data_IF_308134865324
#
_entry.id   IF_308134865324
#
_cell.length_a   1.000
_cell.length_b   1.000
_cell.length_c   1.000
_cell.angle_alpha   90.00
_cell.angle_beta   90.00
_cell.angle_gamma   90.00
#
_symmetry.space_group_name_H-M   'P 1'
#
loop_
_entity.id
_entity.type
_entity.pdbx_description
1 polymer ?
#
# COMPACT_ATOMS: atom_id res chain seq x y z
N UNK A 1 18.52 -19.56 -7.52
CA UNK A 1 18.50 -18.07 -7.59
C UNK A 1 16.79 -17.83 -8.47
N UNK A 2 15.89 -17.82 -7.47
CA UNK A 2 14.54 -17.55 -8.69
C UNK A 2 14.29 -16.03 -8.92
N UNK A 3 14.73 -15.75 -10.44
CA UNK A 3 14.26 -14.44 -10.87
C UNK A 3 12.77 -15.04 -11.39
N UNK A 4 12.08 -14.28 -10.84
CA UNK A 4 10.65 -13.73 -11.05
C UNK A 4 10.09 -13.13 -12.33
N UNK A 5 10.20 -13.81 -13.40
CA UNK A 5 10.20 -13.19 -15.16
C UNK A 5 8.29 -12.58 -14.89
N UNK A 6 8.73 -11.29 -14.34
CA UNK A 6 7.55 -10.59 -14.19
C UNK A 6 6.93 -10.40 -15.95
N UNK A 7 6.60 -10.76 -16.38
CA UNK A 7 5.70 -10.27 -17.76
C UNK A 7 4.46 -9.39 -16.70
N UNK A 8 4.13 -9.06 -17.45
CA UNK A 8 2.59 -8.07 -16.36
C UNK A 8 1.39 -8.84 -16.38
N UNK A 9 1.11 -9.95 -15.88
CA UNK A 9 0.01 -10.53 -15.59
C UNK A 9 -0.55 -9.70 -15.23
N UNK A 10 -1.68 -9.74 -15.70
CA UNK A 10 -3.39 -9.11 -14.89
C UNK A 10 -3.63 -9.41 -13.59
N UNK A 11 -3.54 -8.35 -12.69
CA UNK A 11 -3.49 -8.32 -11.17
C UNK A 11 -4.96 -7.65 -11.37
N UNK A 12 -5.93 -8.02 -10.08
CA UNK A 12 -7.02 -7.28 -9.39
C UNK A 12 -6.67 -5.96 -9.19
N UNK A 13 -6.15 -5.55 -8.15
CA UNK A 13 -5.83 -4.74 -7.43
C UNK A 13 -5.01 -3.68 -8.33
N UNK A 14 -4.42 -2.55 -8.31
CA UNK A 14 -4.16 -1.79 -8.79
C UNK A 14 -3.02 -1.40 -8.02
N UNK A 15 -1.64 -0.97 -8.68
CA UNK A 15 -0.28 -0.49 -7.75
C UNK A 15 -0.37 -0.08 -6.51
N UNK A 16 -1.25 1.12 -6.43
CA UNK A 16 -2.05 1.64 -5.51
C UNK A 16 -2.05 1.09 -4.33
N UNK A 17 -3.10 0.46 -4.62
CA UNK A 17 -3.74 -0.88 -3.68
C UNK A 17 -2.86 -1.38 -3.02
N UNK A 18 -1.94 -2.48 -3.88
CA UNK A 18 -0.71 -2.88 -3.27
C UNK A 18 0.39 -1.92 -2.27
N UNK A 19 0.94 -0.93 -2.69
CA UNK A 19 1.96 -0.35 -1.77
C UNK A 19 0.92 0.37 -0.54
N UNK A 20 -0.08 0.44 -0.63
CA UNK A 20 -1.41 1.05 0.95
C UNK A 20 -1.17 -0.35 1.66
N UNK A 21 -1.35 -1.86 0.86
CA UNK A 21 -1.32 -2.86 1.62
C UNK A 21 -0.03 -3.46 2.13
N UNK A 22 0.99 -2.79 1.54
CA UNK A 22 2.44 -2.79 2.10
C UNK A 22 2.78 -1.94 2.99
N UNK A 23 2.54 -0.38 3.19
CA UNK A 23 2.50 0.29 4.16
C UNK A 23 1.34 -0.15 5.50
N UNK A 24 0.66 -0.53 5.39
CA UNK A 24 -0.17 -1.46 6.15
C UNK A 24 0.22 -2.47 7.05
N UNK A 25 1.24 -3.19 6.52
CA UNK A 25 1.90 -4.47 6.90
C UNK A 25 3.17 -4.12 8.07
N UNK A 26 3.83 -2.73 7.22
CA UNK A 26 4.78 -2.60 7.98
C UNK A 26 5.13 -0.41 7.39
N UNK A 27 4.67 0.32 8.15
CA UNK A 27 4.90 1.51 7.98
C UNK A 27 6.23 2.02 8.07
N UNK A 28 6.72 1.47 8.20
CA UNK A 28 8.38 1.70 8.54
C UNK A 28 9.14 1.44 6.84
N UNK A 29 8.17 0.70 5.89
CA UNK A 29 9.27 -0.21 4.77
C UNK A 29 9.62 0.83 3.92
N UNK A 30 10.74 0.15 3.31
CA UNK A 30 11.61 1.07 2.37
C UNK A 30 11.15 1.37 0.78
N UNK A 31 11.05 2.31 0.61
CA UNK A 31 10.70 2.78 -1.40
C UNK A 31 10.92 1.53 -1.59
N UNK A 32 12.40 0.91 -2.02
CA UNK A 32 12.91 0.11 -2.52
C UNK A 32 12.49 -1.52 -2.07
N UNK A 33 12.36 -1.84 -0.67
CA UNK A 33 11.61 -2.94 -0.49
C UNK A 33 10.11 -2.98 -0.95
N UNK A 34 9.54 -2.17 -1.13
CA UNK A 34 8.02 -1.83 -1.78
C UNK A 34 8.06 -2.11 -3.46
N UNK A 35 9.36 -1.49 -4.24
CA UNK A 35 9.68 -1.93 -5.53
C UNK A 35 9.48 -3.32 -5.64
N UNK A 36 10.16 -3.78 -4.67
CA UNK A 36 10.67 -5.30 -5.07
C UNK A 36 9.39 -6.12 -4.87
N UNK A 37 8.67 -5.86 -4.02
CA UNK A 37 7.67 -7.23 -3.18
C UNK A 37 6.30 -6.82 -4.50
N UNK A 38 6.39 -5.49 -4.94
CA UNK A 38 5.22 -5.26 -5.66
C UNK A 38 5.70 -5.00 -7.28
N UNK A 39 6.72 -5.31 -7.32
CA UNK A 39 7.51 -5.60 -9.17
C UNK A 39 7.26 -3.99 -9.72
N UNK A 40 7.40 -3.52 -9.15
CA UNK A 40 7.40 -1.92 -9.63
C UNK A 40 8.85 -1.20 -9.76
N UNK A 41 9.10 0.07 -10.39
CA UNK A 41 10.23 0.79 -10.44
C UNK A 41 10.14 1.35 -8.49
N UNK A 42 11.06 1.32 -8.08
CA UNK A 42 11.03 3.01 -7.13
C UNK A 42 10.92 4.24 -7.50
N UNK A 43 11.16 4.46 -8.44
CA UNK A 43 10.69 6.04 -9.27
C UNK A 43 9.08 5.68 -9.18
N UNK A 44 8.35 4.20 -9.70
CA UNK A 44 6.61 4.30 -9.36
C UNK A 44 6.38 4.09 -7.92
N UNK A 45 7.26 3.89 -7.20
CA UNK A 45 6.61 3.48 -5.56
C UNK A 45 6.21 5.14 -5.08
N UNK A 46 7.68 6.01 -5.11
CA UNK A 46 7.71 6.88 -4.91
C UNK A 46 6.69 8.23 -5.50
N UNK A 47 6.38 7.89 -6.57
CA UNK A 47 5.51 8.71 -7.19
C UNK A 47 3.84 8.37 -6.56
N UNK A 48 3.74 6.71 -6.50
CA UNK A 48 2.36 6.48 -6.01
C UNK A 48 1.86 6.91 -4.36
N UNK A 49 3.87 6.72 -3.76
CA UNK A 49 3.49 7.36 -2.01
C UNK A 49 3.36 9.20 -2.40
N UNK A 50 3.60 9.50 -3.36
CA UNK A 50 3.26 11.47 -3.27
C UNK A 50 1.68 11.30 -3.39
N UNK A 51 0.93 10.59 -4.76
CA UNK A 51 -0.24 11.04 -4.79
C UNK A 51 -1.01 10.33 -3.89
N UNK A 52 -0.82 9.51 -2.73
CA UNK A 52 -1.52 8.89 -1.32
C UNK A 52 -0.93 10.00 -0.33
N UNK A 53 -0.12 10.34 -0.58
CA UNK A 53 0.15 11.94 0.48
C UNK A 53 -0.97 13.10 0.13
N UNK A 54 -1.01 13.40 -1.65
CA UNK A 54 -1.60 14.64 -1.49
C UNK A 54 -2.81 13.99 -1.81
N UNK A 55 -3.30 13.04 -1.87
CA UNK A 55 -5.03 12.85 -1.43
C UNK A 55 -5.70 12.44 -0.10
N UNK A 56 -4.71 12.58 1.05
CA UNK A 56 -5.08 12.09 2.06
C UNK A 56 -4.95 10.96 2.79
N UNK A 57 -4.49 10.13 1.90
CA UNK A 57 -4.39 8.44 2.07
C UNK A 57 -3.64 8.13 3.66
N UNK A 58 -2.50 8.54 3.06
CA UNK A 58 -1.39 8.45 4.07
C UNK A 58 -0.78 9.78 4.34
N UNK A 59 0.11 10.04 5.65
CA UNK A 59 0.48 10.94 6.51
C UNK A 59 1.93 10.16 6.30
N UNK A 60 2.73 11.11 5.65
CA UNK A 60 4.30 10.85 5.93
C UNK A 60 5.34 11.84 6.77
N UNK A 61 6.02 10.83 8.05
CA UNK A 61 6.67 11.21 9.40
C UNK A 61 8.26 11.26 8.66
N UNK A 62 8.73 11.91 9.49
CA UNK A 62 9.87 11.95 9.34
C UNK A 62 10.75 11.20 10.94
N UNK A 63 10.91 10.20 11.19
CA UNK A 63 11.56 9.14 12.17
C UNK A 63 12.99 9.73 11.84
N UNK A 64 13.93 10.35 12.38
CA UNK A 64 15.23 9.95 12.03
C UNK A 64 15.97 9.88 10.30
N UNK A 65 16.30 8.94 10.25
CA UNK A 65 16.44 8.41 8.90
C UNK A 65 15.67 8.25 8.10
N UNK A 66 14.52 7.38 9.01
CA UNK A 66 13.64 6.58 7.95
C UNK A 66 12.02 7.96 7.98
N UNK A 67 11.26 7.11 7.25
CA UNK A 67 9.77 7.85 7.43
C UNK A 67 9.31 7.22 7.70
N UNK A 68 8.07 7.02 8.55
CA UNK A 68 6.94 6.58 8.71
C UNK A 68 5.67 7.15 8.10
N UNK A 69 4.88 5.70 8.01
CA UNK A 69 3.97 6.36 7.02
C UNK A 69 2.69 6.26 7.85
N UNK A 70 1.68 6.91 8.50
CA UNK A 70 0.59 6.86 8.69
C UNK A 70 -0.45 6.69 8.01
N UNK A 71 -1.55 5.54 7.71
CA UNK A 71 -2.65 5.74 6.87
C UNK A 71 -3.72 5.92 7.68
N UNK A 72 -4.75 6.97 6.82
CA UNK A 72 -5.66 7.80 6.81
C UNK A 72 -6.98 6.09 6.41
N UNK A 73 -6.91 5.63 8.01
CA UNK A 73 -8.41 4.13 7.76
C UNK A 73 -9.00 4.66 7.01
N UNK A 74 -10.10 5.73 7.51
CA UNK A 74 -11.42 6.05 7.04
C UNK A 74 -11.21 6.91 6.01
N UNK A 75 -10.31 7.26 5.20
CA UNK A 75 -10.51 7.60 3.82
C UNK A 75 -11.16 6.66 2.75
N UNK A 76 -12.16 6.85 2.01
CA UNK A 76 -13.25 6.66 1.53
C UNK A 76 -12.19 5.88 -0.23
N UNK A 77 -13.00 5.01 -1.09
CA UNK A 77 -12.19 4.43 -2.00
C UNK A 77 -13.00 6.12 -3.28
N UNK A 78 -11.98 6.34 -4.46
CA UNK A 78 -12.23 7.44 -4.64
C UNK A 78 -13.63 6.99 -5.83
N UNK A 79 -13.60 6.16 -6.37
CA UNK A 79 -14.73 5.60 -7.45
C UNK A 79 -16.09 5.89 -6.76
N UNK A 80 -17.11 6.36 -7.67
CA UNK A 80 -18.15 6.66 -7.13
C UNK A 80 -18.75 5.60 -6.51
N UNK A 81 -19.04 4.14 -7.09
CA UNK A 81 -19.35 2.63 -6.65
C UNK A 81 -18.78 2.43 -5.62
N UNK A 82 -17.43 2.96 -4.87
CA UNK A 82 -16.90 2.09 -3.81
C UNK A 82 -16.95 3.43 -2.44
N UNK A 83 -17.38 4.70 -2.69
CA UNK A 83 -17.50 5.42 -1.95
C UNK A 83 -18.16 5.29 -0.46
N UNK A 84 -18.92 4.28 -0.93
CA UNK A 84 -19.67 2.99 0.78
C UNK A 84 -18.21 2.60 1.19
N UNK A 85 -17.67 2.55 0.88
CA UNK A 85 -15.81 1.92 1.24
C UNK A 85 -14.90 2.65 1.75
N UNK A 86 -14.23 2.61 2.87
CA UNK A 86 -13.30 3.17 3.94
C UNK A 86 -12.13 2.46 2.87
N UNK A 87 -10.71 2.61 2.88
CA UNK A 87 -9.73 1.76 2.70
C UNK A 87 -9.48 1.07 3.63
N UNK A 88 -9.67 1.38 5.07
CA UNK A 88 -9.47 0.27 6.06
C UNK A 88 -10.56 -1.17 5.68
N UNK A 89 -11.39 -0.98 5.37
CA UNK A 89 -12.39 -2.08 5.22
C UNK A 89 -11.69 -2.80 4.10
N UNK A 90 -11.33 -2.28 3.08
CA UNK A 90 -10.21 -2.77 1.81
C UNK A 90 -9.31 -3.63 2.34
N UNK A 91 -8.33 -2.94 3.03
CA UNK A 91 -7.54 -3.67 3.93
C UNK A 91 -7.58 -4.69 5.21
N UNK A 92 -8.85 -4.77 5.83
CA UNK A 92 -9.06 -5.61 6.70
C UNK A 92 -9.34 -7.31 5.52
N UNK A 93 -9.97 -6.83 4.49
CA UNK A 93 -10.09 -7.81 3.98
C UNK A 93 -8.80 -8.67 2.97
N UNK A 94 -8.18 -7.99 2.93
CA UNK A 94 -6.51 -8.39 2.23
C UNK A 94 -5.33 -8.75 3.32
N UNK A 95 -5.59 -8.45 4.76
CA UNK A 95 -5.07 -8.62 6.11
C UNK A 95 -5.63 -10.44 6.28
N UNK A 96 -4.63 -10.93 6.57
CA UNK A 96 -5.59 -12.18 7.17
C UNK A 96 -6.57 -11.84 8.00
N UNK A 97 -7.15 -12.49 8.63
CA UNK A 97 -8.05 -12.42 10.21
C UNK A 97 -6.43 -12.61 10.89
N UNK A 98 -6.15 -12.46 12.43
CA UNK A 98 -5.30 -12.59 13.25
C UNK A 98 -6.31 -13.66 13.66
N UNK A 99 -5.39 -15.39 13.67
CA UNK A 99 -6.50 -16.75 13.58
C UNK A 99 -5.77 -16.17 15.16
N UNK A 100 -7.02 -15.79 15.74
CA UNK A 100 -6.58 -16.13 17.01
C UNK A 100 -7.00 -17.40 17.90
N UNK A 101 -5.94 -18.33 17.43
CA UNK A 101 -6.25 -19.88 18.27
C UNK A 101 -6.97 -19.57 19.48
N UNK A 102 -7.71 -20.26 19.70
CA UNK A 102 -8.48 -20.66 20.91
C UNK A 102 -7.18 -21.38 21.86
#
# INVERSE_FOLDING_TARGET
MHTQNHSSSWTFLTNHAHVLLCLSRDPSMRMREIALVVGITERAVQRIVSDLCDAGYIRRTREGRRNEYTLNRDATLRHPLERHCSIGEMLNLLEKPLETDA
#
